data_IF_419332422206
#
_entry.id   IF_419332422206
#
_cell.length_a   1.000
_cell.length_b   1.000
_cell.length_c   1.000
_cell.angle_alpha   90.00
_cell.angle_beta   90.00
_cell.angle_gamma   90.00
#
_symmetry.space_group_name_H-M   'P 1'
#
loop_
_entity.id
_entity.type
_entity.pdbx_description
1 polymer ?
#
# COMPACT_ATOMS: atom_id res chain seq x y z
N UNK A 1 -20.44 10.27 7.52
CA UNK A 1 -20.17 8.87 7.03
C UNK A 1 -18.92 9.35 6.11
N UNK A 2 -18.28 8.12 6.34
CA UNK A 2 -17.07 7.97 5.94
C UNK A 2 -16.76 6.80 4.65
N UNK A 3 -15.98 6.47 3.65
CA UNK A 3 -15.82 5.18 3.11
C UNK A 3 -14.75 5.62 2.26
N UNK A 4 -13.80 3.97 2.49
CA UNK A 4 -12.82 4.24 1.29
C UNK A 4 -12.55 3.31 0.57
N UNK A 5 -11.52 3.98 -0.41
CA UNK A 5 -11.75 2.84 -1.91
C UNK A 5 -10.61 2.26 -1.89
N UNK A 6 -10.07 2.05 -3.34
CA UNK A 6 -8.85 1.36 -2.97
C UNK A 6 -7.77 2.24 -3.94
N UNK A 7 -6.54 2.17 -4.54
CA UNK A 7 -5.43 2.89 -5.52
C UNK A 7 -5.49 1.65 -5.98
N UNK A 8 -5.79 1.30 -6.71
CA UNK A 8 -4.71 -0.15 -7.85
C UNK A 8 -3.47 0.20 -8.27
N UNK A 9 -2.77 -0.40 -8.29
CA UNK A 9 -1.10 -0.73 -8.19
C UNK A 9 -0.68 -0.45 -9.99
N UNK A 10 -0.13 0.71 -10.28
CA UNK A 10 0.28 1.05 -10.93
C UNK A 10 1.83 1.32 -10.93
N UNK A 11 2.56 0.84 -11.83
CA UNK A 11 3.96 0.72 -12.29
C UNK A 11 4.32 2.33 -12.27
N UNK A 12 3.73 3.17 -13.30
CA UNK A 12 3.82 4.29 -13.06
C UNK A 12 3.67 5.05 -11.35
N UNK A 13 3.32 4.18 -10.50
CA UNK A 13 3.42 4.94 -9.31
C UNK A 13 4.57 4.71 -8.23
N UNK A 14 5.87 5.14 -8.26
CA UNK A 14 7.08 4.56 -7.42
C UNK A 14 7.20 4.93 -6.59
N UNK A 15 8.10 4.83 -5.73
CA UNK A 15 8.86 5.37 -4.43
C UNK A 15 10.29 5.24 -4.78
N UNK A 16 11.34 5.95 -4.60
CA UNK A 16 12.46 6.13 -5.06
C UNK A 16 13.39 7.10 -4.18
N UNK A 17 14.79 7.19 -4.26
CA UNK A 17 15.85 7.76 -3.16
C UNK A 17 16.00 8.84 -4.03
N UNK A 18 15.86 9.81 -3.23
CA UNK A 18 16.50 11.64 -3.72
C UNK A 18 17.77 11.38 -4.15
N UNK A 19 18.44 12.29 -5.32
CA UNK A 19 19.99 11.66 -5.56
C UNK A 19 20.63 12.90 -4.84
N UNK A 20 20.17 14.28 -4.01
CA UNK A 20 20.52 14.88 -3.99
C UNK A 20 20.23 15.53 -2.75
N UNK A 21 19.12 15.57 -2.25
CA UNK A 21 18.38 15.67 -1.06
C UNK A 21 18.68 14.40 0.31
N UNK A 22 18.93 14.93 1.54
CA UNK A 22 19.08 13.89 2.23
C UNK A 22 18.12 14.39 3.78
N UNK A 23 18.07 14.03 4.32
CA UNK A 23 17.48 13.92 6.35
C UNK A 23 18.66 14.29 6.73
N UNK A 24 18.03 14.25 8.28
CA UNK A 24 19.21 15.14 9.28
C UNK A 24 20.10 14.27 10.13
N UNK A 25 19.95 12.61 8.91
CA UNK A 25 20.78 11.74 9.75
C UNK A 25 22.14 11.39 8.57
N UNK A 26 21.74 11.95 7.30
CA UNK A 26 22.97 11.76 6.00
C UNK A 26 21.91 10.88 5.17
N UNK A 27 20.87 10.22 5.34
CA UNK A 27 20.25 9.23 4.34
C UNK A 27 19.61 10.08 3.38
N UNK A 28 19.49 9.44 2.04
CA UNK A 28 18.53 10.18 0.81
C UNK A 28 16.81 10.56 1.42
N UNK A 29 16.21 11.29 1.34
CA UNK A 29 15.20 11.43 1.28
C UNK A 29 14.02 10.35 0.04
N UNK A 30 13.06 10.05 0.45
CA UNK A 30 12.50 9.65 0.45
C UNK A 30 11.57 10.07 -0.95
N UNK A 31 11.52 10.03 -2.43
CA UNK A 31 10.50 10.58 -3.73
C UNK A 31 10.01 10.03 -3.73
N UNK A 32 8.50 10.66 -3.83
CA UNK A 32 7.81 9.88 -4.03
C UNK A 32 6.85 10.70 -5.94
N UNK A 33 6.96 9.37 -6.87
CA UNK A 33 6.19 9.67 -7.86
C UNK A 33 5.08 9.01 -8.06
N UNK A 34 3.82 9.90 -7.99
CA UNK A 34 2.31 9.35 -7.56
C UNK A 34 1.73 10.43 -7.83
N UNK A 35 0.73 9.72 -8.78
CA UNK A 35 -0.49 10.11 -8.78
C UNK A 35 -1.86 9.86 -9.61
N UNK A 36 -2.82 10.18 -9.35
CA UNK A 36 -4.23 9.30 -9.80
C UNK A 36 -4.44 8.90 -10.98
N UNK A 37 -4.98 7.77 -11.01
CA UNK A 37 -5.06 7.11 -12.71
C UNK A 37 -6.82 7.38 -12.85
N UNK A 38 -7.46 7.45 -14.01
CA UNK A 38 -8.53 7.63 -14.03
C UNK A 38 -9.54 6.58 -14.02
N UNK A 39 -8.91 5.40 -13.42
CA UNK A 39 -9.93 4.51 -12.59
C UNK A 39 -10.05 4.76 -11.30
N UNK A 40 -9.34 5.60 -10.44
CA UNK A 40 -9.43 6.22 -9.16
C UNK A 40 -9.73 7.02 -9.11
N UNK A 41 -9.74 7.55 -9.75
CA UNK A 41 -11.22 8.84 -9.89
C UNK A 41 -12.35 8.37 -10.18
N UNK A 42 -12.61 7.59 -11.35
CA UNK A 42 -14.23 6.67 -11.45
C UNK A 42 -14.44 6.13 -10.15
N UNK A 43 -13.90 5.42 -9.79
CA UNK A 43 -14.38 4.73 -8.54
C UNK A 43 -14.78 5.49 -7.37
N UNK A 44 -13.88 6.55 -7.29
CA UNK A 44 -14.17 7.67 -5.83
C UNK A 44 -15.67 8.64 -5.91
N UNK A 45 -15.91 8.58 -7.82
CA UNK A 45 -17.08 9.33 -8.34
C UNK A 45 -18.22 8.65 -7.41
N UNK A 46 -18.18 7.19 -7.81
CA UNK A 46 -19.04 6.05 -7.74
C UNK A 46 -19.25 6.03 -6.46
N UNK A 47 -18.51 6.17 -5.59
CA UNK A 47 -18.41 5.75 -3.96
C UNK A 47 -19.19 7.05 -3.49
N UNK A 48 -18.66 8.04 -3.95
CA UNK A 48 -19.40 9.31 -3.17
C UNK A 48 -20.77 9.60 -3.75
N UNK A 49 -21.07 9.61 -5.10
CA UNK A 49 -22.36 8.97 -5.12
C UNK A 49 -22.98 7.99 -4.57
N UNK A 50 -22.84 6.86 -3.93
CA UNK A 50 -23.78 5.97 -3.68
C UNK A 50 -23.82 6.14 -2.17
N UNK A 51 -22.66 7.07 -1.30
CA UNK A 51 -22.79 7.93 0.22
C UNK A 51 -23.62 8.75 0.32
N UNK A 52 -23.60 9.63 -0.89
CA UNK A 52 -24.74 10.42 -0.98
C UNK A 52 -26.38 10.27 -0.99
N UNK A 53 -26.44 9.57 -1.53
CA UNK A 53 -27.87 9.19 -1.23
C UNK A 53 -28.04 8.53 -0.07
N UNK A 54 -27.57 7.63 0.45
CA UNK A 54 -27.74 7.17 1.61
C UNK A 54 -27.59 8.21 3.05
N UNK A 55 -26.75 9.15 2.81
CA UNK A 55 -26.24 10.32 3.93
C UNK A 55 -27.62 11.44 3.31
N UNK A 56 -28.22 11.77 2.56
CA UNK A 56 -28.94 12.62 2.00
C UNK A 56 -30.54 11.68 3.01
N UNK A 57 -30.88 10.49 3.07
CA UNK A 57 -31.77 9.28 3.81
C UNK A 57 -31.47 9.69 4.55
N UNK A 58 -30.30 9.84 5.59
CA UNK A 58 -30.23 10.16 7.12
C UNK A 58 -30.75 11.52 7.30
N UNK A 59 -31.24 12.75 6.63
CA UNK A 59 -31.26 13.95 6.97
C UNK A 59 -30.74 14.44 7.68
N UNK A 60 -29.30 14.36 7.25
CA UNK A 60 -27.96 15.28 8.28
C UNK A 60 -28.47 16.77 8.64
N UNK A 61 -28.00 17.67 9.17
CA UNK A 61 -27.99 19.05 8.84
C UNK A 61 -26.90 19.25 8.26
N UNK A 62 -26.49 19.07 7.86
CA UNK A 62 -24.90 19.24 6.85
C UNK A 62 -24.61 17.83 6.16
N UNK A 63 -23.68 18.47 4.86
CA UNK A 63 -23.41 17.40 3.95
C UNK A 63 -22.20 18.45 3.72
N UNK A 64 -20.66 17.99 3.78
CA UNK A 64 -19.33 18.70 3.66
C UNK A 64 -18.55 17.91 2.72
N UNK A 65 -18.03 18.24 1.17
CA UNK A 65 -17.08 16.85 0.61
C UNK A 65 -17.78 16.30 -0.73
N UNK A 66 -16.83 16.06 -1.56
CA UNK A 66 -17.29 15.59 -2.54
C UNK A 66 -15.99 14.13 -3.15
N UNK A 67 -16.38 13.65 -4.88
CA UNK A 67 -15.33 13.22 -5.07
C UNK A 67 -14.66 13.87 -5.76
N UNK A 68 -13.46 13.53 -6.08
CA UNK A 68 -12.43 14.02 -7.25
C UNK A 68 -12.71 13.93 -8.31
N UNK A 69 -12.60 15.43 -9.14
CA UNK A 69 -13.03 15.72 -10.55
C UNK A 69 -12.30 14.76 -11.31
N UNK A 70 -12.47 14.82 -12.71
CA UNK A 70 -11.51 14.09 -13.72
C UNK A 70 -10.38 15.42 -13.96
N UNK A 71 -8.91 14.40 -13.97
CA UNK A 71 -7.39 15.27 -14.09
C UNK A 71 -7.37 15.66 -12.62
N UNK A 72 -7.93 15.24 -11.55
CA UNK A 72 -7.57 16.28 -10.89
C UNK A 72 -6.06 15.16 -10.18
N UNK A 73 -5.14 16.02 -9.51
CA UNK A 73 -4.00 15.69 -8.98
C UNK A 73 -3.61 15.19 -7.77
N UNK A 74 -2.59 14.22 -7.24
CA UNK A 74 -2.17 14.21 -6.27
C UNK A 74 -1.85 15.45 -5.47
N UNK A 75 -2.10 15.62 -4.17
CA UNK A 75 -2.11 17.13 -3.40
C UNK A 75 -1.31 16.61 -2.17
N UNK A 76 -0.37 16.85 -1.61
CA UNK A 76 0.34 16.01 -0.30
C UNK A 76 -0.25 17.39 0.73
N UNK A 77 -1.10 18.30 0.39
CA UNK A 77 -1.07 19.42 1.61
C UNK A 77 -2.65 18.86 1.93
N UNK A 78 -3.39 18.26 1.18
CA UNK A 78 -4.97 17.39 1.27
C UNK A 78 -4.56 16.44 1.86
N UNK A 79 -5.27 16.04 3.58
CA UNK A 79 -5.37 14.47 3.72
C UNK A 79 -5.82 13.65 2.90
N UNK A 80 -5.51 12.66 2.51
CA UNK A 80 -6.18 11.35 1.65
C UNK A 80 -6.31 10.21 2.38
N UNK A 81 -5.17 9.85 3.10
CA UNK A 81 -5.13 8.82 3.96
C UNK A 81 -4.35 8.63 4.70
N UNK A 82 -3.83 7.70 5.69
CA UNK A 82 -2.71 7.40 6.29
C UNK A 82 -2.46 5.80 5.89
N UNK A 83 -3.16 4.80 5.05
CA UNK A 83 -2.88 3.71 4.58
C UNK A 83 -2.00 3.47 3.38
N UNK A 84 -0.66 3.90 3.26
CA UNK A 84 -0.05 3.62 2.52
C UNK A 84 0.35 2.36 2.27
N UNK A 85 0.56 1.59 1.39
CA UNK A 85 1.31 0.30 1.04
C UNK A 85 1.78 0.40 -0.42
N UNK A 86 2.76 -1.12 -0.54
CA UNK A 86 3.36 -1.62 -1.73
C UNK A 86 4.57 -0.86 -1.55
N UNK A 87 5.25 -0.89 -2.78
CA UNK A 87 7.33 -0.55 -2.82
C UNK A 87 7.42 -1.67 -2.57
N UNK A 88 7.87 -2.40 -1.62
CA UNK A 88 8.31 -3.46 -1.50
C UNK A 88 7.32 -4.69 -1.50
N UNK A 89 6.58 -5.14 -2.78
CA UNK A 89 5.81 -6.26 -2.40
C UNK A 89 6.14 -7.40 -2.48
N UNK A 90 5.32 -8.42 -1.88
CA UNK A 90 5.32 -9.76 -1.68
C UNK A 90 4.60 -10.16 -3.36
N UNK A 91 5.43 -11.05 -4.08
CA UNK A 91 4.63 -12.29 -4.76
C UNK A 91 5.46 -13.60 -5.24
N UNK A 92 4.57 -13.98 -6.36
CA UNK A 92 5.81 -15.44 -7.16
C UNK A 92 6.79 -15.32 -7.95
N UNK A 93 6.65 -14.13 -8.34
CA UNK A 93 7.53 -14.11 -9.33
C UNK A 93 8.33 -13.21 -8.71
N UNK A 94 9.65 -13.72 -8.86
CA UNK A 94 10.91 -12.97 -8.47
C UNK A 94 11.61 -11.67 -9.21
N UNK A 95 11.06 -11.58 -10.28
CA UNK A 95 11.09 -10.51 -11.31
C UNK A 95 10.37 -9.32 -11.06
N UNK A 96 9.45 -9.57 -10.17
CA UNK A 96 8.40 -8.33 -9.91
C UNK A 96 7.95 -8.55 -8.55
N UNK A 97 8.58 -8.70 -7.79
CA UNK A 97 8.14 -9.13 -6.45
C UNK A 97 9.84 -8.67 -5.49
N UNK A 98 9.57 -7.96 -4.87
CA UNK A 98 11.00 -7.66 -3.24
C UNK A 98 11.01 -8.87 -2.67
N UNK A 99 9.70 -9.14 -1.77
CA UNK A 99 9.75 -10.41 -0.91
C UNK A 99 9.26 -11.57 -1.79
N UNK A 100 9.10 -12.68 -0.84
CA UNK A 100 8.37 -14.36 -1.32
C UNK A 100 7.18 -14.20 -0.22
N UNK A 101 6.10 -15.13 -0.40
CA UNK A 101 5.27 -15.49 0.12
C UNK A 101 5.49 -15.24 1.80
N UNK A 102 6.89 -15.55 2.83
CA UNK A 102 7.01 -15.32 4.00
C UNK A 102 7.88 -14.22 4.40
N UNK A 103 7.33 -13.36 3.42
CA UNK A 103 8.03 -12.00 3.71
C UNK A 103 9.37 -12.04 3.58
N UNK A 104 10.25 -13.08 3.21
CA UNK A 104 11.68 -13.24 2.86
C UNK A 104 11.64 -12.65 1.86
N UNK A 105 13.54 -11.33 2.23
CA UNK A 105 13.85 -10.66 0.57
C UNK A 105 14.35 -12.08 -0.33
N UNK A 106 14.28 -11.34 -1.51
CA UNK A 106 14.35 -12.31 -2.80
C UNK A 106 16.02 -12.65 -2.87
N UNK A 107 16.52 -11.41 -2.39
CA UNK A 107 18.36 -11.23 -2.85
C UNK A 107 19.00 -11.58 -1.16
N UNK A 108 18.35 -11.57 -0.50
CA UNK A 108 18.97 -11.77 1.37
C UNK A 108 18.47 -12.92 1.50
N UNK A 109 18.69 -13.86 2.13
CA UNK A 109 17.90 -14.98 2.64
C UNK A 109 17.72 -15.22 4.19
N UNK A 110 18.39 -13.90 4.98
CA UNK A 110 18.27 -13.81 6.45
C UNK A 110 17.24 -12.68 6.14
N UNK A 111 17.00 -12.02 5.64
CA UNK A 111 15.84 -10.86 5.52
C UNK A 111 14.19 -10.89 5.68
N UNK A 112 13.67 -10.36 6.51
CA UNK A 112 12.20 -10.42 6.11
C UNK A 112 12.08 -8.73 7.24
N UNK A 113 10.73 -8.39 5.91
CA UNK A 113 10.26 -7.12 5.60
C UNK A 113 8.79 -7.34 6.44
N UNK A 114 8.40 -6.96 7.62
CA UNK A 114 6.88 -7.13 8.03
C UNK A 114 6.18 -5.69 7.72
N UNK A 115 5.02 -5.28 7.48
CA UNK A 115 4.52 -4.10 6.78
C UNK A 115 3.80 -4.51 5.48
N UNK A 116 3.00 -3.31 5.67
CA UNK A 116 1.97 -2.89 4.21
C UNK A 116 2.82 -2.82 2.96
N UNK A 117 4.14 -2.41 3.15
CA UNK A 117 5.16 -2.16 2.21
C UNK A 117 4.89 -4.04 1.29
N UNK A 118 4.64 -4.86 1.33
CA UNK A 118 4.48 -6.24 1.12
C UNK A 118 3.30 -6.47 0.62
N UNK A 119 2.04 -5.86 0.34
CA UNK A 119 0.93 -6.27 -0.28
C UNK A 119 1.06 -5.19 -1.97
N UNK A 120 0.62 -6.41 -2.69
CA UNK A 120 0.49 -6.13 -4.40
C UNK A 120 -0.33 -5.43 -4.62
N UNK A 121 -1.42 -5.23 -4.20
CA UNK A 121 -2.95 -4.17 -4.19
C UNK A 121 -3.49 -3.51 -3.05
N UNK A 122 -3.78 -2.68 -3.71
CA UNK A 122 -4.62 -1.88 -2.49
C UNK A 122 -6.03 -2.16 -2.13
N UNK A 123 -6.21 -3.06 -0.98
CA UNK A 123 -7.11 -3.30 -0.37
C UNK A 123 -8.31 -2.71 -0.14
N UNK A 124 -8.66 -1.57 -0.33
CA UNK A 124 -9.76 -0.65 0.00
C UNK A 124 -9.87 -0.67 1.40
N UNK A 125 -9.65 -1.59 2.32
CA UNK A 125 -9.31 -1.25 4.16
C UNK A 125 -8.90 -1.18 4.89
N UNK A 126 -8.60 -1.12 5.98
CA UNK A 126 -7.40 -0.90 7.54
C UNK A 126 -6.69 -2.08 6.68
N UNK A 127 -5.26 -1.09 6.28
CA UNK A 127 -4.43 -2.80 6.22
C UNK A 127 -3.82 -3.28 7.63
N UNK A 128 -4.00 -2.71 8.39
CA UNK A 128 -3.15 -3.60 10.13
C UNK A 128 -3.78 -4.54 10.27
N UNK A 129 -4.32 -5.20 10.21
CA UNK A 129 -4.86 -6.74 10.68
C UNK A 129 -4.50 -7.48 9.54
N UNK A 130 -3.91 -7.13 8.12
CA UNK A 130 -3.26 -8.05 7.20
C UNK A 130 -1.85 -7.92 7.61
N UNK A 131 -1.75 -6.61 7.97
CA UNK A 131 0.10 -6.29 8.60
C UNK A 131 0.08 -7.66 10.03
N UNK A 132 -0.74 -7.80 10.46
CA UNK A 132 -0.51 -8.67 11.46
C UNK A 132 -0.52 -9.99 11.24
N UNK A 133 -1.39 -10.56 10.08
CA UNK A 133 -1.30 -12.01 9.93
C UNK A 133 -0.46 -12.53 9.45
N UNK A 134 -0.04 -11.30 7.99
CA UNK A 134 1.21 -11.78 7.34
C UNK A 134 2.57 -11.33 8.21
N UNK A 135 2.91 -11.17 9.19
CA UNK A 135 3.81 -11.00 10.62
C UNK A 135 3.74 -12.29 11.51
N UNK A 136 2.58 -12.85 11.41
CA UNK A 136 2.30 -14.30 12.18
C UNK A 136 2.86 -15.44 11.21
N UNK A 137 2.14 -15.42 9.95
CA UNK A 137 2.97 -16.46 8.66
C UNK A 137 4.45 -16.51 9.00
N UNK A 138 5.28 -14.70 8.69
CA UNK A 138 6.39 -14.99 8.14
C UNK A 138 6.92 -15.43 9.57
N UNK A 139 6.79 -15.20 10.69
CA UNK A 139 7.49 -15.51 12.15
C UNK A 139 6.88 -17.11 12.36
N UNK A 140 5.80 -17.80 11.74
CA UNK A 140 5.84 -19.45 12.19
C UNK A 140 6.78 -19.47 11.14
N UNK A 141 7.00 -18.98 9.99
CA UNK A 141 7.44 -20.28 8.44
C UNK A 141 9.78 -19.98 9.16
N UNK A 142 9.41 -18.67 10.00
CA UNK A 142 11.26 -18.59 10.60
C UNK A 142 11.41 -19.77 11.35
N UNK A 143 10.22 -19.49 12.33
CA UNK A 143 10.72 -20.73 13.74
C UNK A 143 10.30 -22.18 13.17
N UNK A 144 9.89 -22.57 11.85
CA UNK A 144 9.15 -23.88 12.19
C UNK A 144 10.62 -24.58 10.96
N UNK A 145 10.99 -24.05 9.76
CA UNK A 145 11.62 -23.79 8.89
C UNK A 145 12.74 -23.05 8.85
N UNK A 146 12.97 -22.20 9.03
CA UNK A 146 14.30 -21.06 8.79
C UNK A 146 15.35 -21.58 9.45
N UNK A 147 14.78 -21.40 10.62
CA UNK A 147 16.00 -21.46 11.74
C UNK A 147 16.36 -23.06 11.86
N UNK A 148 15.83 -24.06 11.27
CA UNK A 148 16.05 -25.32 11.14
C UNK A 148 17.18 -25.67 10.05
N UNK A 149 16.38 -25.03 8.82
CA UNK A 149 17.76 -25.21 7.64
C UNK A 149 17.10 -23.70 6.74
N UNK A 150 18.82 -23.07 7.46
CA UNK A 150 18.45 -21.55 6.88
C UNK A 150 18.99 -21.23 5.49
N UNK A 151 18.44 -20.65 4.45
CA UNK A 151 18.67 -20.41 3.62
C UNK A 151 16.97 -19.67 2.89
N UNK A 152 16.95 -19.83 1.65
CA UNK A 152 15.50 -19.28 1.10
C UNK A 152 15.00 -20.37 1.06
N UNK A 153 13.60 -19.94 1.80
CA UNK A 153 12.08 -20.36 1.88
C UNK A 153 11.58 -21.09 0.71
N UNK A 154 11.70 -20.25 -0.26
CA UNK A 154 10.71 -20.63 -1.46
C UNK A 154 11.91 -20.79 -2.69
N UNK A 155 12.27 -21.09 -3.79
CA UNK A 155 12.94 -21.83 -4.95
C UNK A 155 12.50 -20.71 -6.02
N UNK A 156 13.40 -19.73 -6.83
CA UNK A 156 12.99 -19.24 -7.54
C UNK A 156 13.24 -20.21 -8.92
#
# INVERSE_FOLDING_TARGET
>A
MDAHGAHQSYRANYLDLDPNDKDAYGQPLLRMTFDWQDNDIKMAQFMIGKMRKITEAMNPKMIIGGAKGPAAHFDTTVYQTTHMSGGAIMGEDPKTSAVNRYLQSRDVPNVFVAGASAFPQGLGYNPTGMVAALSYWSAKAIREQYLKNPGPLVQA
#
